data_IF_787622971696
#
_entry.id   IF_787622971696
#
_cell.length_a   1.000
_cell.length_b   1.000
_cell.length_c   1.000
_cell.angle_alpha   90.00
_cell.angle_beta   90.00
_cell.angle_gamma   90.00
#
_symmetry.space_group_name_H-M   'P 1'
#
loop_
_entity.id
_entity.type
_entity.pdbx_description
1 polymer ?
#
# COMPACT_ATOMS: atom_id res chain seq x y z
N UNK A 1 -13.84 13.50 19.20
CA UNK A 1 -13.18 12.25 19.01
C UNK A 1 -12.64 11.77 17.86
N UNK A 2 -11.90 10.84 17.25
CA UNK A 2 -11.18 10.50 16.64
C UNK A 2 -10.96 8.43 16.69
N UNK A 3 -10.92 7.70 15.69
CA UNK A 3 -10.97 6.24 15.97
C UNK A 3 -9.63 5.69 15.22
N UNK A 4 -8.61 4.98 15.71
CA UNK A 4 -7.30 4.78 15.03
C UNK A 4 -7.66 3.81 14.49
N UNK A 5 -6.75 4.24 13.20
CA UNK A 5 -6.86 3.49 12.28
C UNK A 5 -6.79 2.45 12.00
N UNK A 6 -5.23 1.53 12.71
CA UNK A 6 -4.93 0.67 13.28
C UNK A 6 -5.63 -0.02 14.18
N UNK A 7 -5.63 0.15 15.40
CA UNK A 7 -6.48 -0.28 16.70
C UNK A 7 -8.03 0.09 17.06
N UNK A 8 -8.50 0.41 16.08
CA UNK A 8 -9.84 0.89 16.60
C UNK A 8 -10.18 1.57 17.57
N UNK A 9 -9.30 1.91 18.56
CA UNK A 9 -9.36 2.60 19.59
C UNK A 9 -9.97 4.14 19.71
N UNK A 10 -10.44 4.46 20.45
CA UNK A 10 -11.20 5.90 20.22
C UNK A 10 -9.94 7.31 20.83
N UNK A 11 -9.69 8.13 20.68
CA UNK A 11 -8.86 9.16 21.14
C UNK A 11 -9.14 10.59 20.93
N UNK A 12 -8.84 11.81 21.54
CA UNK A 12 -9.16 12.81 21.24
C UNK A 12 -8.43 13.01 20.22
N UNK A 13 -8.44 14.43 19.38
CA UNK A 13 -8.52 14.59 18.21
C UNK A 13 -6.98 15.23 18.16
N UNK A 14 -6.64 16.16 19.27
CA UNK A 14 -5.40 16.53 19.64
C UNK A 14 -4.50 15.87 19.99
N UNK A 15 -4.42 14.57 20.20
CA UNK A 15 -3.62 13.21 20.90
C UNK A 15 -3.42 12.65 19.83
N UNK A 16 -4.17 12.50 18.58
CA UNK A 16 -4.20 11.41 17.40
C UNK A 16 -2.40 11.56 16.84
N UNK A 17 -1.96 10.74 16.33
CA UNK A 17 -0.84 10.93 15.50
C UNK A 17 -1.38 11.04 14.18
N UNK A 18 -1.25 12.21 13.21
CA UNK A 18 -2.14 11.93 11.60
C UNK A 18 -0.69 11.61 10.94
N UNK A 19 -1.68 10.17 9.85
CA UNK A 19 0.03 9.74 9.02
C UNK A 19 -1.12 9.27 7.87
N UNK A 20 -0.24 9.27 6.89
CA UNK A 20 -0.55 8.35 5.72
C UNK A 20 -1.15 6.57 5.84
N UNK A 21 -2.39 6.23 5.40
CA UNK A 21 -3.04 5.40 5.84
C UNK A 21 -2.01 3.88 5.44
N UNK A 22 -2.42 3.00 6.19
CA UNK A 22 -1.74 1.77 5.49
C UNK A 22 -2.04 1.21 4.45
N UNK A 23 -1.39 1.28 3.29
CA UNK A 23 -1.80 0.58 1.99
C UNK A 23 -1.31 -0.85 1.99
N UNK A 24 -2.10 -2.20 1.59
CA UNK A 24 -1.26 -3.22 1.72
C UNK A 24 -0.80 -3.31 0.15
N UNK A 25 -0.18 -4.44 0.48
CA UNK A 25 0.22 -4.56 -1.58
C UNK A 25 -0.56 -5.22 -2.55
N UNK A 26 -2.14 -5.76 -1.74
CA UNK A 26 -2.89 -6.42 -2.02
C UNK A 26 -3.65 -5.24 -3.07
N UNK A 27 -3.75 -4.08 -2.10
CA UNK A 27 -5.06 -2.85 -2.31
C UNK A 27 -4.21 -2.34 -3.35
N UNK A 28 -2.96 -2.07 -3.18
CA UNK A 28 -2.30 -1.65 -4.11
C UNK A 28 -2.54 -2.03 -5.94
N UNK A 29 -1.70 -3.78 -5.46
CA UNK A 29 -1.77 -4.17 -6.75
C UNK A 29 -3.22 -4.41 -7.33
N UNK A 30 -4.66 -4.58 -6.72
CA UNK A 30 -5.78 -4.33 -7.23
C UNK A 30 -6.09 -3.15 -7.65
N UNK A 31 -6.33 -2.10 -7.23
CA UNK A 31 -6.02 -0.53 -7.58
C UNK A 31 -5.57 -0.25 -8.54
N UNK A 32 -4.00 -0.33 -8.89
CA UNK A 32 -3.47 -0.06 -10.06
C UNK A 32 -4.09 -0.70 -11.32
N UNK A 33 -4.54 -2.48 -11.50
CA UNK A 33 -4.80 -3.58 -12.16
C UNK A 33 -6.40 -2.85 -12.72
N UNK A 34 -6.98 -2.46 -11.62
CA UNK A 34 -8.78 -2.11 -12.09
C UNK A 34 -8.48 -0.60 -12.87
N UNK A 35 -7.73 0.12 -12.07
CA UNK A 35 -7.46 1.43 -12.87
C UNK A 35 -6.91 1.42 -14.42
N UNK A 36 -5.92 0.52 -14.89
CA UNK A 36 -5.32 -0.11 -15.63
C UNK A 36 -6.11 -0.52 -16.99
N UNK A 37 -7.16 -1.48 -16.19
CA UNK A 37 -8.64 -1.54 -17.31
C UNK A 37 -9.64 -0.88 -17.28
N UNK A 38 -10.10 -0.05 -16.27
CA UNK A 38 -10.85 0.36 -16.85
C UNK A 38 -11.02 1.93 -17.18
N UNK A 39 -9.85 2.62 -16.39
CA UNK A 39 -9.87 4.02 -16.41
C UNK A 39 -8.32 4.47 -16.52
N UNK A 40 -7.28 4.30 -17.65
CA UNK A 40 -6.25 3.94 -17.86
C UNK A 40 -5.43 5.74 -17.66
N UNK A 41 -5.92 6.05 -18.18
CA UNK A 41 -5.74 7.65 -18.04
C UNK A 41 -5.83 8.37 -16.92
N UNK A 42 -6.03 7.48 -15.83
CA UNK A 42 -6.03 7.87 -14.46
C UNK A 42 -5.03 7.35 -13.45
N UNK A 43 -4.18 6.37 -14.11
CA UNK A 43 -3.39 5.88 -13.68
C UNK A 43 -2.12 6.48 -12.85
N UNK A 44 -1.78 7.57 -13.46
CA UNK A 44 -0.67 8.42 -12.52
C UNK A 44 -1.12 9.19 -11.14
N UNK A 45 -2.40 9.60 -11.45
CA UNK A 45 -3.08 10.11 -10.27
C UNK A 45 -3.18 8.92 -9.53
N UNK A 46 -3.78 7.84 -9.18
CA UNK A 46 -3.86 6.62 -8.29
C UNK A 46 -2.64 6.61 -7.67
N UNK A 47 -1.49 6.65 -8.41
CA UNK A 47 -0.05 6.01 -8.13
C UNK A 47 0.82 7.23 -7.42
N UNK A 48 0.49 8.74 -7.74
CA UNK A 48 1.09 9.47 -7.29
C UNK A 48 0.35 10.44 -6.22
N UNK A 49 -0.98 10.65 -6.54
CA UNK A 49 -1.77 11.55 -5.55
C UNK A 49 -1.24 11.34 -4.00
N UNK A 50 -1.16 12.27 -3.33
CA UNK A 50 -1.09 11.89 -1.48
C UNK A 50 -2.65 11.30 -1.34
N UNK A 51 -2.07 10.85 -0.39
CA UNK A 51 -3.46 10.00 0.17
C UNK A 51 -3.65 10.68 1.46
N UNK A 52 -5.04 11.10 1.84
CA UNK A 52 -5.28 12.01 2.94
C UNK A 52 -5.19 11.25 4.35
N UNK A 53 -4.09 11.98 5.38
CA UNK A 53 -3.45 11.87 6.41
C UNK A 53 -5.00 10.93 6.88
N UNK A 54 -4.62 10.23 8.28
CA UNK A 54 -5.79 9.06 8.77
C UNK A 54 -5.08 8.97 10.10
N UNK A 55 -5.83 9.22 11.65
CA UNK A 55 -5.51 9.18 13.19
C UNK A 55 -5.12 8.06 13.50
N UNK A 56 -4.20 7.84 14.09
CA UNK A 56 -3.41 6.82 14.81
C UNK A 56 -3.51 7.19 15.96
N UNK A 57 -3.15 6.11 17.18
CA UNK A 57 -2.82 6.04 18.65
C UNK A 57 -1.00 6.12 18.30
N UNK A 58 -0.49 7.08 18.94
CA UNK A 58 1.04 7.15 18.96
C UNK A 58 1.54 6.19 20.00
N UNK A 59 0.88 5.19 20.84
CA UNK A 59 1.79 4.20 21.12
C UNK A 59 1.52 2.66 20.13
N UNK A 60 1.24 2.79 18.84
CA UNK A 60 0.65 2.20 18.12
C UNK A 60 1.44 2.61 16.53
N UNK A 61 2.94 3.49 16.57
CA UNK A 61 3.79 4.12 15.95
C UNK A 61 4.56 2.97 15.33
N UNK A 62 5.29 1.97 16.07
CA UNK A 62 5.85 0.76 16.16
C UNK A 62 5.38 -0.13 15.18
N UNK A 63 4.14 -0.29 15.88
CA UNK A 63 3.56 -1.56 14.81
C UNK A 63 3.10 -1.48 13.74
N UNK A 64 2.48 0.51 13.23
CA UNK A 64 2.18 0.94 12.45
C UNK A 64 3.44 0.59 11.43
N UNK A 65 5.06 0.63 12.26
CA UNK A 65 6.11 0.63 11.24
C UNK A 65 6.76 -0.49 10.84
N UNK A 66 6.19 -1.84 11.56
CA UNK A 66 6.53 -3.11 10.93
C UNK A 66 5.47 -3.69 9.99
N UNK A 67 4.07 -3.19 10.21
CA UNK A 67 2.99 -3.57 9.43
C UNK A 67 3.58 -2.42 7.92
N UNK A 68 3.93 -1.40 7.89
CA UNK A 68 4.29 -1.32 6.79
C UNK A 68 5.96 -1.41 5.79
N UNK A 69 6.66 -2.29 6.79
CA UNK A 69 7.79 -2.83 6.11
C UNK A 69 7.24 -4.26 5.23
N UNK A 70 6.55 -4.85 6.37
CA UNK A 70 5.88 -6.13 5.89
C UNK A 70 5.08 -5.87 4.85
N UNK A 71 3.93 -4.89 4.50
CA UNK A 71 3.47 -4.81 3.10
C UNK A 71 4.62 -4.36 1.90
N UNK A 72 5.39 -3.78 2.50
CA UNK A 72 6.48 -3.50 1.38
C UNK A 72 7.13 -4.84 1.02
N UNK A 73 7.55 -5.47 2.03
CA UNK A 73 8.12 -6.74 1.10
C UNK A 73 7.38 -7.47 0.94
N UNK A 74 5.98 -7.56 0.95
CA UNK A 74 5.28 -8.72 0.32
C UNK A 74 5.17 -8.25 -1.21
N UNK A 75 4.90 -6.11 -1.33
CA UNK A 75 5.24 -6.30 -2.70
C UNK A 75 6.63 -6.18 -3.53
N UNK A 76 7.86 -6.28 -2.99
CA UNK A 76 8.87 -6.42 -3.58
C UNK A 76 8.66 -7.77 -3.71
N UNK A 77 8.46 -8.98 -3.31
CA UNK A 77 8.50 -9.97 -3.38
C UNK A 77 7.30 -10.42 -4.88
N UNK A 78 6.49 -9.55 -4.78
CA UNK A 78 5.52 -9.76 -5.92
C UNK A 78 6.30 -9.12 -7.28
N UNK A 79 6.77 -8.11 -6.91
CA UNK A 79 7.36 -7.69 -8.61
C UNK A 79 8.67 -8.45 -8.89
N UNK A 80 9.10 -9.10 -7.53
CA UNK A 80 10.30 -9.99 -8.37
C UNK A 80 10.28 -11.04 -8.96
N UNK A 81 9.16 -11.93 -8.33
CA UNK A 81 7.81 -13.20 -8.86
C UNK A 81 7.56 -12.46 -10.35
N UNK A 82 7.22 -11.54 -10.93
CA UNK A 82 6.35 -11.07 -11.85
C UNK A 82 7.68 -11.07 -12.80
N UNK A 83 9.05 -10.02 -12.71
CA UNK A 83 10.28 -10.32 -13.11
C UNK A 83 10.18 -11.47 -13.44
N UNK A 84 10.40 -12.73 -12.38
CA UNK A 84 10.97 -13.93 -12.94
C UNK A 84 10.06 -14.89 -14.07
N UNK A 85 8.78 -14.07 -13.80
CA UNK A 85 8.11 -14.77 -15.02
C UNK A 85 8.09 -14.00 -16.30
N UNK A 86 8.61 -13.15 -16.50
CA UNK A 86 8.91 -11.94 -17.60
C UNK A 86 10.09 -12.75 -18.37
N UNK A 87 11.19 -12.45 -17.68
CA UNK A 87 12.66 -13.16 -18.03
C UNK A 87 11.98 -14.65 -18.66
N UNK A 88 11.61 -15.47 -17.60
CA UNK A 88 11.50 -16.91 -18.03
C UNK A 88 10.63 -17.25 -19.16
N UNK A 89 9.59 -16.49 -19.23
CA UNK A 89 9.16 -16.58 -20.60
C UNK A 89 9.80 -16.06 -22.27
N UNK A 90 10.31 -15.07 -21.79
CA UNK A 90 11.71 -14.54 -22.69
C UNK A 90 12.79 -15.15 -23.18
N UNK A 91 12.66 -16.56 -22.16
CA UNK A 91 14.60 -16.98 -22.00
C UNK A 91 13.15 -18.54 -22.71
N UNK A 92 12.42 -19.26 -22.62
CA UNK A 92 11.20 -19.98 -23.83
C UNK A 92 11.15 -19.29 -24.85
N UNK A 93 10.98 -18.11 -25.75
CA UNK A 93 10.90 -17.77 -26.52
C UNK A 93 11.96 -17.77 -27.65
N UNK A 94 12.95 -17.45 -27.01
CA UNK A 94 14.14 -17.36 -27.73
C UNK A 94 15.20 -18.13 -27.39
N UNK A 95 15.02 -19.32 -26.53
CA UNK A 95 15.93 -20.42 -26.55
C UNK A 95 15.52 -21.39 -27.63
#
# INVERSE_FOLDING_TARGET
MVRCALTGKELPSDQAYWAPPLVTAWELIRTVSVTLVRTPGNLGQVLFDNQPDVPYDPEAREQLGARRQAEQLKLLGFLFAVLAVIVGIFYLIFS
#
